data_IF_944117088732
#
_entry.id   IF_944117088732
#
_cell.length_a   1.000
_cell.length_b   1.000
_cell.length_c   1.000
_cell.angle_alpha   90.00
_cell.angle_beta   90.00
_cell.angle_gamma   90.00
#
_symmetry.space_group_name_H-M   'P 1'
#
loop_
_entity.id
_entity.type
_entity.pdbx_description
1 polymer ?
#
# COMPACT_ATOMS: atom_id res chain seq x y z
N UNK A 1 21.07 -1.26 -18.74
CA UNK A 1 22.35 -1.96 -17.25
C UNK A 1 23.26 -2.64 -18.41
N UNK A 2 24.43 -2.93 -18.11
CA UNK A 2 25.81 -3.64 -18.65
C UNK A 2 26.33 -4.42 -17.78
N UNK A 3 26.87 -5.39 -17.68
CA UNK A 3 27.48 -6.10 -16.61
C UNK A 3 28.93 -6.26 -17.81
N UNK A 4 30.49 -6.10 -16.26
CA UNK A 4 31.52 -6.35 -17.16
C UNK A 4 31.53 -8.16 -16.78
N UNK A 5 30.62 -8.49 -16.48
CA UNK A 5 30.61 -10.33 -16.26
C UNK A 5 30.58 -10.83 -17.19
N UNK A 6 29.54 -10.27 -18.26
CA UNK A 6 29.02 -11.04 -19.02
C UNK A 6 28.84 -10.18 -20.43
N UNK A 7 29.86 -11.42 -21.52
CA UNK A 7 30.26 -10.89 -22.58
C UNK A 7 29.60 -9.79 -23.63
N UNK A 8 29.50 -9.30 -24.54
CA UNK A 8 28.66 -8.21 -25.63
C UNK A 8 27.76 -9.07 -25.74
N UNK A 9 27.77 -10.08 -26.42
CA UNK A 9 26.82 -11.01 -26.81
C UNK A 9 25.22 -11.28 -25.75
N UNK A 10 25.47 -11.27 -24.51
CA UNK A 10 24.96 -11.19 -23.12
C UNK A 10 24.09 -10.44 -22.46
N UNK A 11 24.73 -9.04 -22.99
CA UNK A 11 24.43 -7.73 -22.60
C UNK A 11 22.49 -7.44 -22.65
N UNK A 12 22.11 -7.93 -23.13
CA UNK A 12 20.21 -8.20 -22.91
C UNK A 12 19.98 -9.03 -21.41
N UNK A 13 20.98 -9.85 -21.33
CA UNK A 13 20.53 -11.20 -20.41
C UNK A 13 20.43 -10.08 -18.65
N UNK A 14 21.02 -9.05 -18.74
CA UNK A 14 21.83 -8.17 -17.59
C UNK A 14 20.47 -8.21 -16.47
N UNK A 15 19.26 -7.71 -17.00
CA UNK A 15 18.24 -7.62 -16.34
C UNK A 15 17.24 -8.32 -16.11
N UNK A 16 17.29 -9.36 -16.50
CA UNK A 16 16.96 -10.68 -16.18
C UNK A 16 17.48 -11.78 -15.27
N UNK A 17 18.73 -11.72 -15.45
CA UNK A 17 19.85 -12.29 -14.14
C UNK A 17 19.61 -11.55 -12.91
N UNK A 18 19.45 -10.19 -13.26
CA UNK A 18 19.09 -9.68 -12.18
C UNK A 18 18.00 -9.67 -11.08
N UNK A 19 17.25 -10.40 -11.90
CA UNK A 19 15.72 -10.14 -10.82
C UNK A 19 15.82 -12.11 -10.33
N UNK A 20 16.56 -12.75 -11.36
CA UNK A 20 16.79 -14.23 -10.65
C UNK A 20 18.30 -14.12 -9.45
N UNK A 21 18.35 -13.08 -9.35
CA UNK A 21 19.21 -12.55 -8.24
C UNK A 21 18.66 -12.52 -7.05
N UNK A 22 17.28 -11.04 -7.58
CA UNK A 22 16.80 -10.59 -6.51
C UNK A 22 16.01 -11.58 -5.49
N UNK A 23 15.41 -12.73 -6.73
CA UNK A 23 14.80 -13.71 -6.42
C UNK A 23 15.19 -14.92 -5.26
N UNK A 24 16.44 -14.53 -5.75
CA UNK A 24 17.41 -15.72 -4.40
C UNK A 24 17.56 -15.22 -3.19
N UNK A 25 18.17 -14.15 -3.04
CA UNK A 25 18.26 -13.15 -2.21
C UNK A 25 16.55 -13.63 -1.24
N UNK A 26 15.67 -13.02 -1.93
CA UNK A 26 14.50 -12.67 -0.73
C UNK A 26 13.97 -14.08 -0.12
N UNK A 27 14.19 -15.22 -1.31
CA UNK A 27 13.93 -16.66 -0.66
C UNK A 27 14.94 -17.03 0.52
N UNK A 28 16.75 -16.86 0.11
CA UNK A 28 17.21 -16.96 1.57
C UNK A 28 17.21 -16.59 2.32
N UNK A 29 16.27 -15.00 2.67
CA UNK A 29 16.18 -14.11 3.72
C UNK A 29 14.73 -14.85 4.09
N UNK A 30 13.33 -15.49 3.61
CA UNK A 30 12.06 -15.92 3.85
C UNK A 30 12.94 -16.98 4.88
N UNK A 31 13.68 -18.03 4.21
CA UNK A 31 14.39 -19.69 4.80
C UNK A 31 14.85 -19.20 6.08
N UNK A 32 16.07 -18.17 6.15
CA UNK A 32 16.82 -17.86 7.40
C UNK A 32 16.06 -17.15 8.29
N UNK A 33 14.73 -16.10 8.19
CA UNK A 33 14.14 -15.39 8.83
C UNK A 33 12.43 -15.33 8.57
N UNK A 34 12.05 -16.45 9.45
CA UNK A 34 10.87 -16.65 8.37
C UNK A 34 9.92 -16.17 9.32
N UNK A 35 9.98 -15.57 10.57
CA UNK A 35 9.22 -14.73 11.33
C UNK A 35 9.74 -13.31 11.07
N UNK A 36 10.30 -12.28 10.00
CA UNK A 36 9.93 -10.87 9.74
C UNK A 36 9.21 -10.87 8.06
N UNK A 37 8.20 -9.88 8.04
CA UNK A 37 7.72 -9.34 7.29
C UNK A 37 9.03 -8.21 6.26
N UNK A 38 8.59 -8.91 5.06
CA UNK A 38 8.96 -7.75 4.23
C UNK A 38 7.98 -6.99 3.30
N UNK A 39 8.17 -5.88 3.19
CA UNK A 39 7.72 -4.79 2.63
C UNK A 39 8.53 -4.77 1.29
N UNK A 40 8.32 -4.50 0.06
CA UNK A 40 8.87 -4.44 -0.84
C UNK A 40 8.54 -3.46 -1.57
N UNK A 41 9.59 -2.73 -2.13
CA UNK A 41 9.81 -1.90 -2.94
C UNK A 41 10.61 -1.39 -3.81
N UNK A 42 10.83 -0.67 -5.27
CA UNK A 42 11.48 -0.57 -6.20
C UNK A 42 11.27 0.47 -6.77
N UNK A 43 11.60 1.94 -6.07
CA UNK A 43 10.59 3.04 -6.69
C UNK A 43 9.68 3.72 -7.31
N UNK A 44 8.19 2.99 -6.35
CA UNK A 44 7.11 3.54 -5.88
C UNK A 44 6.58 1.86 -7.53
N UNK A 45 7.03 0.85 -7.14
CA UNK A 45 6.15 -0.40 -7.85
C UNK A 45 7.06 -0.75 -8.92
N UNK A 46 8.23 -0.15 -9.09
CA UNK A 46 9.13 -0.88 -10.00
C UNK A 46 8.69 -2.67 -9.67
N UNK A 47 9.05 -2.87 -8.87
CA UNK A 47 8.92 -4.60 -8.56
C UNK A 47 7.36 -4.94 -8.40
N UNK A 48 6.50 -4.31 -8.63
CA UNK A 48 4.90 -4.53 -7.81
C UNK A 48 4.40 -5.63 -9.44
N UNK A 49 5.01 -6.93 -9.11
CA UNK A 49 4.84 -8.22 -9.63
C UNK A 49 4.73 -9.35 -8.82
N UNK A 50 3.67 -10.35 -9.76
CA UNK A 50 3.14 -11.48 -9.16
C UNK A 50 4.33 -11.89 -8.56
N UNK A 51 5.60 -12.07 -9.12
CA UNK A 51 6.60 -13.32 -8.87
C UNK A 51 7.07 -12.60 -7.38
N UNK A 52 7.51 -11.56 -7.23
CA UNK A 52 7.36 -10.83 -5.73
C UNK A 52 6.70 -11.13 -5.10
N UNK A 53 5.58 -11.17 -5.32
CA UNK A 53 4.56 -11.81 -3.82
C UNK A 53 4.88 -12.84 -3.01
N UNK A 54 5.00 -13.80 -4.01
CA UNK A 54 5.99 -15.53 -3.65
C UNK A 54 6.80 -15.04 -2.08
N UNK A 55 7.00 -13.60 -1.90
CA UNK A 55 8.53 -13.64 -0.86
C UNK A 55 8.11 -12.17 -0.37
N UNK A 56 7.04 -11.40 -0.63
CA UNK A 56 6.81 -9.88 -0.08
C UNK A 56 5.36 -10.19 0.72
N UNK A 57 5.34 -10.07 1.65
CA UNK A 57 4.29 -9.94 2.23
C UNK A 57 3.13 -8.45 1.34
N UNK A 58 3.79 -7.45 1.67
CA UNK A 58 2.80 -6.62 0.51
C UNK A 58 3.82 -5.20 -0.31
N UNK A 59 3.99 -4.75 -1.05
CA UNK A 59 4.03 -4.12 -1.89
C UNK A 59 3.64 -2.36 -2.40
N UNK A 60 5.28 -1.65 -2.31
CA UNK A 60 4.61 -0.30 -2.50
C UNK A 60 4.24 -0.40 -3.55
N UNK A 61 3.20 0.72 -4.13
CA UNK A 61 2.75 0.66 -5.70
C UNK A 61 3.29 1.71 -6.10
N UNK A 62 3.41 3.10 -5.15
CA UNK A 62 3.60 4.45 -5.84
C UNK A 62 4.07 5.22 -4.73
N UNK A 63 5.21 6.04 -5.26
CA UNK A 63 5.64 6.60 -4.45
C UNK A 63 5.29 8.14 -4.01
N UNK A 64 3.89 8.36 -4.70
CA UNK A 64 2.71 9.50 -4.75
C UNK A 64 2.48 8.74 -3.43
N UNK A 65 2.20 10.18 -2.39
CA UNK A 65 2.08 9.67 -0.83
C UNK A 65 0.84 10.32 -0.98
N UNK A 66 0.21 11.56 -1.52
CA UNK A 66 -0.50 12.40 -1.48
C UNK A 66 -1.98 11.38 -1.21
N UNK A 67 -2.99 11.84 -0.19
CA UNK A 67 -4.30 11.07 -0.05
C UNK A 67 -5.00 10.84 -1.35
N UNK A 68 -5.27 12.09 -2.13
CA UNK A 68 -6.37 12.39 -2.89
C UNK A 68 -5.56 11.69 -3.93
N UNK A 69 -4.57 11.70 -4.47
CA UNK A 69 -3.88 10.55 -5.89
C UNK A 69 -3.33 9.74 -5.15
N UNK A 70 -3.49 9.30 -4.23
CA UNK A 70 -3.72 7.46 -3.74
C UNK A 70 -4.51 6.70 -4.21
N UNK A 71 -6.26 7.86 -3.95
CA UNK A 71 -6.99 6.70 -4.53
C UNK A 71 -7.53 5.98 -5.60
N UNK A 72 -6.75 6.91 -7.04
CA UNK A 72 -6.71 6.14 -8.33
C UNK A 72 -5.98 4.79 -8.62
N UNK A 73 -4.64 5.36 -8.07
CA UNK A 73 -3.61 4.59 -7.97
C UNK A 73 -4.04 2.97 -6.97
N UNK A 74 -4.32 3.15 -5.79
CA UNK A 74 -4.94 1.87 -5.10
C UNK A 74 -6.13 1.65 -6.07
N UNK A 75 -7.29 2.11 -6.48
CA UNK A 75 -8.15 1.37 -7.03
C UNK A 75 -7.66 1.18 -8.67
N UNK A 76 -6.65 1.53 -9.44
CA UNK A 76 -5.83 1.28 -10.11
C UNK A 76 -5.32 -0.79 -9.81
N UNK A 77 -4.94 -0.55 -8.82
CA UNK A 77 -4.23 -1.77 -8.93
C UNK A 77 -4.93 -2.80 -8.20
N UNK A 78 -5.89 -2.54 -7.74
CA UNK A 78 -7.02 -3.79 -7.40
C UNK A 78 -7.37 -4.16 -8.94
N UNK A 79 -7.20 -3.82 -9.56
CA UNK A 79 -7.83 -4.51 -10.34
C UNK A 79 -7.02 -5.89 -10.92
N UNK A 80 -5.67 -5.61 -10.54
CA UNK A 80 -4.60 -7.07 -10.91
C UNK A 80 -4.06 -7.60 -9.93
N UNK A 81 -4.12 -7.10 -8.66
CA UNK A 81 -3.91 -7.57 -7.22
C UNK A 81 -4.79 -7.14 -6.07
N UNK A 82 -4.44 -8.31 -5.29
CA UNK A 82 -5.50 -8.03 -4.18
C UNK A 82 -5.42 -7.00 -2.96
N UNK A 83 -6.20 -6.31 -2.74
CA UNK A 83 -5.77 -4.61 -1.55
C UNK A 83 -5.07 -5.62 -0.39
N UNK A 84 -5.07 -6.90 -0.11
CA UNK A 84 -4.18 -7.00 1.09
C UNK A 84 -2.31 -7.17 0.82
N UNK A 85 -2.13 -7.41 -0.64
CA UNK A 85 -0.66 -7.14 -0.78
C UNK A 85 -0.49 -5.41 -1.44
N UNK A 86 -1.57 -4.35 -1.16
CA UNK A 86 -0.72 -3.12 -1.54
C UNK A 86 -0.65 -2.68 -0.15
N UNK A 87 0.61 -1.90 0.04
CA UNK A 87 0.79 -1.32 1.24
C UNK A 87 0.08 0.48 0.89
N UNK A 88 -0.86 0.23 2.28
CA UNK A 88 -1.17 1.63 2.13
C UNK A 88 -1.15 2.32 3.43
N UNK A 89 -0.29 3.71 3.16
CA UNK A 89 0.31 4.50 4.19
C UNK A 89 0.12 5.70 4.53
N UNK A 90 -0.32 6.40 5.39
CA UNK A 90 -0.29 7.35 6.05
C UNK A 90 0.91 8.36 5.51
N UNK A 91 1.50 8.59 5.00
CA UNK A 91 2.52 9.82 5.08
C UNK A 91 2.76 11.31 5.00
N UNK A 92 3.76 12.30 5.41
CA UNK A 92 3.86 13.51 6.04
C UNK A 92 4.41 14.19 4.16
N UNK A 93 3.87 13.68 3.47
CA UNK A 93 4.44 14.58 2.13
C UNK A 93 3.69 15.68 1.94
N UNK A 94 2.98 16.13 2.35
CA UNK A 94 2.40 17.51 2.09
C UNK A 94 1.63 18.20 3.82
N UNK A 95 2.28 17.82 4.81
CA UNK A 95 1.79 18.92 5.70
C UNK A 95 0.79 18.46 7.13
N UNK A 96 1.21 17.40 7.62
CA UNK A 96 0.69 16.91 8.47
C UNK A 96 0.86 17.74 9.87
N UNK A 97 0.94 19.17 9.48
CA UNK A 97 1.48 20.49 10.34
C UNK A 97 0.29 20.32 11.03
N UNK A 98 -0.89 19.75 11.72
CA UNK A 98 -1.80 19.84 12.70
C UNK A 98 -3.45 19.64 12.39
N UNK A 99 -3.53 19.83 10.83
CA UNK A 99 -4.96 19.61 9.83
C UNK A 99 -5.16 17.87 10.22
N UNK A 100 -5.72 17.46 11.68
CA UNK A 100 -6.58 16.30 11.97
C UNK A 100 -7.55 15.62 10.74
N UNK A 101 -8.23 16.68 9.89
CA UNK A 101 -9.47 16.31 9.14
C UNK A 101 -8.55 15.79 7.92
N UNK A 102 -7.19 16.07 7.54
CA UNK A 102 -6.40 15.81 6.47
C UNK A 102 -6.07 14.44 6.96
N UNK A 103 -5.74 14.30 8.26
CA UNK A 103 -5.21 13.14 8.55
C UNK A 103 -6.15 11.97 8.83
N UNK A 104 -7.53 12.31 9.17
CA UNK A 104 -8.34 11.47 8.67
C UNK A 104 -8.86 11.02 7.31
N UNK A 105 -8.40 11.68 6.96
CA UNK A 105 -8.58 11.75 4.66
C UNK A 105 -7.71 10.79 4.77
N UNK A 106 -6.47 10.74 5.47
CA UNK A 106 -5.17 10.06 4.99
C UNK A 106 -5.42 8.73 5.12
N UNK A 107 -6.08 8.52 6.50
CA UNK A 107 -6.63 7.56 7.20
C UNK A 107 -7.38 6.69 6.06
N UNK A 108 -8.86 7.02 5.94
CA UNK A 108 -9.49 6.59 4.96
C UNK A 108 -9.18 5.81 3.72
N UNK A 109 -8.24 6.61 3.50
CA UNK A 109 -7.78 6.27 1.83
C UNK A 109 -7.01 5.57 2.54
N UNK A 110 -6.17 5.07 3.33
CA UNK A 110 -5.15 3.83 4.17
C UNK A 110 -5.88 2.84 4.40
N UNK A 111 -7.13 2.87 4.41
CA UNK A 111 -7.99 1.89 4.99
C UNK A 111 -8.27 1.09 3.76
N UNK A 112 -7.88 1.48 2.82
CA UNK A 112 -7.88 -0.14 1.37
C UNK A 112 -6.81 -0.91 1.48
N UNK A 113 -6.15 -1.29 2.41
CA UNK A 113 -4.90 -2.32 2.61
C UNK A 113 -4.52 -2.46 3.50
N UNK A 114 -3.03 -2.86 3.90
CA UNK A 114 -2.32 -2.97 5.23
C UNK A 114 -1.81 -1.38 5.62
N UNK A 115 -2.87 -1.31 6.63
CA UNK A 115 -2.12 -0.04 7.19
C UNK A 115 -0.92 0.64 7.70
N UNK A 116 -0.20 1.52 7.36
CA UNK A 116 1.29 1.90 7.62
C UNK A 116 1.36 3.46 7.62
N UNK A 117 2.04 3.61 8.91
CA UNK A 117 2.40 5.45 8.93
C UNK A 117 3.85 5.88 8.85
N UNK A 118 3.99 6.38 7.90
CA UNK A 118 5.19 6.72 7.50
C UNK A 118 5.50 8.09 7.78
N UNK A 119 5.65 8.54 8.99
CA UNK A 119 6.14 9.85 9.59
C UNK A 119 7.14 9.90 10.65
N UNK A 120 7.46 11.01 10.34
CA UNK A 120 8.46 11.59 11.50
C UNK A 120 8.15 11.57 12.83
N UNK A 121 7.67 10.72 13.52
CA UNK A 121 6.65 10.84 15.01
C UNK A 121 7.13 11.91 16.03
N UNK A 122 8.52 11.67 16.49
CA UNK A 122 8.91 12.70 17.80
C UNK A 122 8.89 14.35 17.47
N UNK A 123 8.76 14.76 15.83
CA UNK A 123 8.33 16.59 16.13
C UNK A 123 6.55 16.42 16.09
N UNK A 124 5.96 15.59 15.82
CA UNK A 124 4.49 15.97 15.61
C UNK A 124 3.90 16.55 16.91
N UNK A 125 2.82 17.23 17.05
CA UNK A 125 2.29 17.90 18.48
C UNK A 125 1.66 16.27 19.07
N UNK A 126 1.19 16.71 20.08
CA UNK A 126 0.77 15.71 20.66
C UNK A 126 -0.59 15.36 20.43
N UNK A 127 -1.33 15.85 20.12
CA UNK A 127 -2.73 15.66 19.48
C UNK A 127 -2.82 14.68 18.21
N UNK A 128 -1.65 15.02 17.32
CA UNK A 128 -1.72 14.01 15.87
C UNK A 128 -1.02 12.86 16.69
N UNK A 129 -0.43 12.60 17.32
CA UNK A 129 -0.12 11.49 17.71
C UNK A 129 -0.70 10.53 18.80
N UNK A 130 -2.30 11.40 19.75
CA UNK A 130 -3.00 10.86 19.81
C UNK A 130 -4.12 10.57 18.73
N UNK A 131 -4.12 11.19 17.81
CA UNK A 131 -5.23 10.41 16.73
C UNK A 131 -4.69 9.47 15.90
N UNK A 132 -3.57 8.98 15.63
CA UNK A 132 -2.72 8.32 15.38
C UNK A 132 -3.42 7.23 15.99
N UNK A 133 -2.90 6.74 17.29
CA UNK A 133 -3.55 5.93 18.13
C UNK A 133 -5.07 5.55 18.57
N UNK A 134 -5.47 6.51 17.93
CA UNK A 134 -7.21 5.90 17.70
C UNK A 134 -7.34 5.61 16.80
N UNK A 135 -6.65 5.73 15.66
CA UNK A 135 -6.63 5.45 14.35
C UNK A 135 -6.64 3.82 14.02
N UNK A 136 -4.99 3.89 14.55
CA UNK A 136 -4.40 2.82 14.66
C UNK A 136 -5.31 1.51 15.49
N UNK A 137 -5.91 1.66 16.36
CA UNK A 137 -6.84 0.96 17.36
C UNK A 137 -8.27 0.89 16.60
N UNK A 138 -8.96 1.98 15.60
CA UNK A 138 -9.96 1.82 14.97
C UNK A 138 -9.52 0.67 14.07
N UNK A 139 -8.10 1.04 12.74
CA UNK A 139 -7.71 -0.30 12.01
C UNK A 139 -7.86 -1.67 12.62
N UNK A 140 -7.47 -1.39 13.85
CA UNK A 140 -7.14 -2.97 14.56
C UNK A 140 -8.51 -3.75 14.64
N UNK A 141 -9.80 -3.18 14.75
CA UNK A 141 -11.03 -3.73 14.80
C UNK A 141 -11.40 -4.32 13.38
N UNK A 142 -10.94 -3.49 11.92
CA UNK A 142 -11.45 -4.23 10.93
C UNK A 142 -10.30 -5.08 9.73
N UNK A 143 -8.54 -5.00 10.56
CA UNK A 143 -7.54 -5.59 9.93
C UNK A 143 -8.25 -6.93 9.43
N UNK A 144 -8.10 -7.74 10.17
CA UNK A 144 -8.81 -9.13 9.76
C UNK A 144 -9.72 -9.29 8.31
N UNK A 145 -10.88 -8.54 8.43
CA UNK A 145 -11.86 -8.02 7.08
C UNK A 145 -11.24 -7.66 5.96
N UNK A 146 -10.28 -6.17 6.37
CA UNK A 146 -9.29 -6.19 5.19
C UNK A 146 -8.55 -6.98 4.21
N UNK A 147 -8.11 -7.30 5.41
CA UNK A 147 -6.65 -8.45 5.18
C UNK A 147 -7.22 -9.79 4.38
N UNK A 148 -8.36 -10.15 4.91
CA UNK A 148 -8.95 -11.52 4.41
C UNK A 148 -10.22 -11.55 3.62
N UNK A 149 -10.61 -10.53 3.80
CA UNK A 149 -12.36 -10.65 3.48
C UNK A 149 -12.73 -10.49 1.80
N UNK A 150 -13.85 -10.27 1.48
CA UNK A 150 -13.75 -10.57 -0.19
C UNK A 150 -14.16 -8.50 -0.08
N UNK A 151 -13.20 -8.30 -1.52
CA UNK A 151 -13.64 -6.80 -1.55
C UNK A 151 -14.15 -6.12 -3.10
N UNK A 152 -15.25 -5.35 -2.72
CA UNK A 152 -15.94 -4.99 -3.50
C UNK A 152 -15.40 -3.08 -4.39
N UNK A 153 -15.34 -3.03 -5.54
CA UNK A 153 -15.46 -1.63 -5.95
C UNK A 153 -16.84 -1.40 -6.24
N UNK A 154 -17.29 -0.41 -5.89
CA UNK A 154 -18.78 0.38 -5.94
C UNK A 154 -18.59 1.50 -7.05
N UNK A 155 -17.49 2.79 -6.43
CA UNK A 155 -17.39 3.64 -7.52
C UNK A 155 -15.77 3.50 -8.11
N UNK A 156 -16.32 3.91 -9.06
CA UNK A 156 -14.92 4.27 -10.14
C UNK A 156 -14.10 5.87 -9.68
N UNK A 157 -13.38 6.22 -9.57
CA UNK A 157 -12.45 7.43 -9.50
C UNK A 157 -12.54 8.46 -10.64
N UNK A 158 -12.52 7.47 -11.95
CA UNK A 158 -12.26 7.79 -13.17
C UNK A 158 -14.00 8.48 -13.82
N UNK A 159 -14.43 7.86 -13.15
CA UNK A 159 -15.83 8.09 -13.82
C UNK A 159 -16.91 8.64 -12.95
N UNK A 160 -17.06 9.19 -11.68
CA UNK A 160 -17.45 9.90 -10.68
C UNK A 160 -16.57 10.84 -9.92
N UNK A 161 -17.02 11.92 -8.97
CA UNK A 161 -16.32 12.56 -8.07
C UNK A 161 -16.14 11.82 -6.66
N UNK A 162 -16.13 10.63 -6.79
CA UNK A 162 -16.17 9.81 -5.59
C UNK A 162 -15.79 8.50 -5.83
N UNK A 163 -15.07 7.83 -4.80
CA UNK A 163 -14.86 6.66 -4.62
C UNK A 163 -15.00 5.75 -3.84
N UNK A 164 -15.77 4.72 -3.85
CA UNK A 164 -15.97 3.73 -2.81
C UNK A 164 -15.77 2.52 -3.08
N UNK A 165 -15.70 1.36 -2.29
CA UNK A 165 -15.36 0.26 -1.68
C UNK A 165 -16.12 -0.43 -0.58
N UNK A 166 -16.16 -1.67 -0.61
CA UNK A 166 -16.44 -2.41 0.62
C UNK A 166 -15.85 -3.74 0.77
N UNK A 167 -15.59 -4.11 2.20
CA UNK A 167 -15.10 -5.72 1.82
C UNK A 167 -15.79 -6.38 3.30
N UNK A 168 -16.27 -7.39 3.17
CA UNK A 168 -17.01 -8.47 3.62
C UNK A 168 -15.72 -9.32 4.23
N UNK A 169 -16.30 -9.78 5.73
CA UNK A 169 -15.55 -10.29 6.23
C UNK A 169 -15.77 -11.88 5.89
N UNK A 170 -15.19 -13.18 5.56
CA UNK A 170 -15.60 -14.38 5.14
C UNK A 170 -16.85 -15.19 5.85
N UNK A 171 -16.73 -14.94 6.77
CA UNK A 171 -18.04 -15.54 7.63
C UNK A 171 -19.43 -14.27 7.27
N UNK A 172 -19.46 -13.50 6.60
CA UNK A 172 -20.46 -12.57 6.35
C UNK A 172 -21.04 -11.39 7.45
N UNK A 173 -20.21 -12.11 8.55
CA UNK A 173 -21.02 -11.51 10.35
C UNK A 173 -20.19 -10.01 9.96
N UNK A 174 -19.24 -9.35 9.16
CA UNK A 174 -18.86 -7.80 9.28
C UNK A 174 -18.88 -7.25 8.24
N UNK A 175 -18.93 -6.17 7.99
CA UNK A 175 -18.62 -5.02 6.63
C UNK A 175 -17.85 -4.02 6.89
N UNK A 176 -16.94 -3.47 6.23
CA UNK A 176 -16.27 -2.25 6.22
C UNK A 176 -16.71 -1.16 4.76
N UNK A 177 -17.42 -0.51 5.12
CA UNK A 177 -17.61 0.53 3.81
C UNK A 177 -16.49 1.63 3.91
N UNK A 178 -15.67 1.98 2.80
CA UNK A 178 -15.34 3.53 2.65
C UNK A 178 -15.88 4.08 1.61
N UNK A 179 -16.25 5.44 1.94
CA UNK A 179 -16.54 6.32 1.00
C UNK A 179 -15.70 7.72 1.10
N UNK A 180 -15.15 7.80 -0.18
CA UNK A 180 -14.11 8.84 -0.34
C UNK A 180 -14.87 10.18 -1.58
N UNK A 181 -14.89 10.95 -1.34
CA UNK A 181 -15.32 12.44 -2.23
C UNK A 181 -13.86 13.26 -2.25
N UNK A 182 -13.29 13.67 -3.93
CA UNK A 182 -12.70 14.72 -3.77
C UNK A 182 -13.06 15.86 -4.20
N UNK A 183 -12.63 16.81 -3.79
CA UNK A 183 -13.44 18.09 -3.27
C UNK A 183 -14.06 18.51 -4.97
N UNK A 184 -15.63 18.57 -4.27
CA UNK A 184 -16.23 19.24 -5.85
C UNK A 184 -15.78 20.71 -6.26
N UNK A 185 -15.69 20.95 -7.36
CA UNK A 185 -15.39 22.54 -7.62
C UNK A 185 -16.92 23.25 -7.18
N UNK A 186 -16.74 23.78 -6.34
CA UNK A 186 -17.21 24.91 -5.76
C UNK A 186 -18.11 25.81 -6.79
#
# INVERSE_FOLDING_TARGET
ACSPHLGRERQDEVLYRNMLGVYRLFRWFNERFPGVMIENCSGGGGRFVLGMMKYSTQIWCSDQTEPGLRIPIQHGTTYAYPPSVISCHVSNANNLTGDLRYLDFAFVTALGGPLGYELFLPDMPREVKDKITEQIKEYRKWEHTVLDGDFYRVHNPRSCPYYSYYYVSRDGGHSLAAFLQEKGEE
#
